data_IF_136422341812
#
_entry.id   IF_136422341812
#
_cell.length_a   1.000
_cell.length_b   1.000
_cell.length_c   1.000
_cell.angle_alpha   90.00
_cell.angle_beta   90.00
_cell.angle_gamma   90.00
#
_symmetry.space_group_name_H-M   'P 1'
#
loop_
_entity.id
_entity.type
_entity.pdbx_description
1 polymer ?
#
# COMPACT_ATOMS: atom_id res chain seq x y z
N UNK A 1 15.46 -5.40 2.86
CA UNK A 1 15.10 -6.21 1.33
C UNK A 1 14.58 -5.10 0.52
N UNK A 2 15.11 -4.71 -0.63
CA UNK A 2 14.45 -3.92 -1.64
C UNK A 2 13.50 -3.99 -2.80
N UNK A 3 12.68 -3.13 -3.27
CA UNK A 3 11.73 -4.01 -4.26
C UNK A 3 12.26 -2.77 -5.36
N UNK A 4 12.46 -3.45 -6.62
CA UNK A 4 12.56 -2.98 -7.65
C UNK A 4 12.14 -2.88 -8.74
N UNK A 5 11.14 -1.94 -9.72
CA UNK A 5 10.71 -1.76 -10.59
C UNK A 5 11.68 -1.54 -11.92
N UNK A 6 11.84 -2.40 -13.07
CA UNK A 6 13.20 -2.38 -13.63
C UNK A 6 12.19 -2.29 -15.15
N UNK A 7 12.01 -1.28 -15.59
CA UNK A 7 11.92 -0.98 -16.99
C UNK A 7 10.41 -1.78 -17.82
N UNK A 8 9.38 -1.42 -16.46
CA UNK A 8 8.14 -2.36 -16.53
C UNK A 8 7.13 -1.63 -17.52
N UNK A 9 7.29 -2.43 -18.17
CA UNK A 9 5.82 -2.17 -19.34
C UNK A 9 4.62 -3.40 -19.22
N UNK A 10 3.59 -2.93 -19.72
CA UNK A 10 2.12 -3.86 -19.63
C UNK A 10 1.21 -3.34 -20.28
N UNK A 11 0.96 -4.72 -21.55
CA UNK A 11 -0.11 -4.90 -22.14
C UNK A 11 -1.40 -6.01 -21.97
N UNK A 12 -2.17 -5.18 -22.26
CA UNK A 12 -3.79 -5.74 -22.27
C UNK A 12 -4.41 -6.30 -23.45
N UNK A 13 -3.85 -7.11 -24.44
CA UNK A 13 -4.32 -6.92 -25.69
C UNK A 13 -3.66 -6.25 -26.67
N UNK A 14 -4.41 -5.55 -26.93
CA UNK A 14 -4.11 -3.98 -27.76
C UNK A 14 -3.85 -2.61 -27.23
N UNK A 15 -3.93 -2.65 -25.73
CA UNK A 15 -4.44 -1.39 -24.68
C UNK A 15 -2.67 -1.90 -23.82
N UNK A 16 -1.87 -0.81 -24.43
CA UNK A 16 -1.01 -0.15 -23.02
C UNK A 16 -1.35 0.77 -22.43
N UNK A 17 -0.95 -0.37 -21.09
CA UNK A 17 -1.62 0.04 -19.39
C UNK A 17 -0.14 0.85 -19.27
N UNK A 18 0.92 0.12 -19.05
CA UNK A 18 2.17 0.71 -18.12
C UNK A 18 3.53 1.01 -19.51
N UNK A 19 4.25 1.69 -19.47
CA UNK A 19 5.03 2.31 -20.15
C UNK A 19 6.38 2.58 -19.64
N UNK A 20 7.63 1.69 -19.63
CA UNK A 20 8.90 2.01 -19.11
C UNK A 20 9.02 2.56 -17.56
N UNK A 21 8.20 1.77 -16.98
CA UNK A 21 8.19 2.54 -15.33
C UNK A 21 9.58 1.80 -14.57
N UNK A 22 10.02 2.82 -14.11
CA UNK A 22 11.01 2.53 -13.13
C UNK A 22 11.18 3.08 -12.17
N UNK A 23 11.14 2.32 -10.62
CA UNK A 23 11.55 3.22 -9.55
C UNK A 23 11.97 2.10 -8.47
N UNK A 24 12.67 2.14 -7.21
CA UNK A 24 13.20 1.22 -6.48
C UNK A 24 12.59 1.79 -5.35
N UNK A 25 12.01 0.75 -4.04
CA UNK A 25 11.65 1.38 -2.65
C UNK A 25 12.58 0.47 -1.75
N UNK A 26 13.40 1.46 -1.08
CA UNK A 26 14.53 0.78 -0.16
C UNK A 26 13.77 0.34 1.13
N UNK A 27 14.61 -0.72 1.83
CA UNK A 27 14.07 -1.01 3.26
C UNK A 27 13.55 -0.18 3.96
N UNK A 28 12.82 -0.01 4.36
CA UNK A 28 12.52 0.88 5.60
C UNK A 28 11.54 1.92 4.94
N UNK A 29 11.74 2.51 3.47
CA UNK A 29 11.27 2.92 3.14
C UNK A 29 9.53 2.81 2.53
N UNK A 30 8.99 3.97 2.41
CA UNK A 30 7.47 4.13 2.03
C UNK A 30 7.43 4.99 0.75
N UNK A 31 6.82 4.44 -0.41
CA UNK A 31 7.01 4.90 -1.90
C UNK A 31 5.36 5.32 -1.56
N UNK A 32 5.14 6.31 -2.13
CA UNK A 32 3.41 6.44 -2.40
C UNK A 32 3.10 6.54 -3.94
N UNK A 33 2.08 5.65 -4.69
CA UNK A 33 1.79 6.27 -6.16
C UNK A 33 0.98 6.54 -6.31
N UNK A 34 0.98 7.58 -7.00
CA UNK A 34 -0.66 8.54 -7.32
C UNK A 34 -0.18 9.28 -9.11
N UNK A 35 -2.04 9.17 -9.23
CA UNK A 35 -2.01 9.29 -10.95
C UNK A 35 -3.39 9.35 -10.79
N UNK A 36 -3.82 9.78 -12.79
CA UNK A 36 -5.26 9.70 -12.65
C UNK A 36 -5.62 8.34 -12.71
N UNK A 37 -7.34 8.65 -12.52
CA UNK A 37 -7.81 7.12 -13.04
C UNK A 37 -7.59 6.21 -13.83
N UNK A 38 -7.87 4.80 -13.97
CA UNK A 38 -7.14 4.16 -15.47
C UNK A 38 -5.19 4.27 -15.73
N UNK A 39 -4.52 5.17 -14.96
CA UNK A 39 -3.32 5.47 -15.76
C UNK A 39 -2.31 3.96 -15.03
N UNK A 40 -3.06 3.19 -14.70
CA UNK A 40 -2.59 1.45 -14.33
C UNK A 40 -1.97 1.52 -12.79
N UNK A 41 -2.14 2.29 -11.82
CA UNK A 41 -1.63 1.49 -10.49
C UNK A 41 -1.75 0.14 -10.17
N UNK A 42 -3.13 0.00 -10.04
CA UNK A 42 -2.89 -1.65 -9.48
C UNK A 42 -2.39 -2.27 -10.02
N UNK A 43 -2.45 -2.06 -11.89
CA UNK A 43 -2.04 -3.21 -12.88
C UNK A 43 -0.35 -2.98 -12.11
N UNK A 44 0.48 -2.01 -12.27
CA UNK A 44 1.76 -2.01 -11.63
C UNK A 44 1.95 -2.94 -10.09
N UNK A 45 0.94 -2.25 -9.49
CA UNK A 45 1.29 -2.91 -7.68
C UNK A 45 0.99 -4.82 -8.27
N UNK A 46 0.23 -5.14 -9.14
CA UNK A 46 0.05 -6.57 -9.08
C UNK A 46 1.10 -7.15 -9.78
N UNK A 47 1.82 -6.34 -10.82
CA UNK A 47 3.07 -6.58 -11.06
C UNK A 47 4.22 -6.87 -10.38
N UNK A 48 4.38 -5.22 -9.16
CA UNK A 48 5.07 -5.69 -7.96
C UNK A 48 5.01 -6.93 -6.83
N UNK A 49 3.92 -7.35 -7.22
CA UNK A 49 3.58 -8.11 -6.27
C UNK A 49 3.39 -9.49 -6.83
N UNK A 50 3.81 -9.46 -8.06
CA UNK A 50 4.33 -11.25 -8.50
C UNK A 50 2.97 -11.85 -8.74
N UNK A 51 1.80 -11.16 -9.09
CA UNK A 51 0.43 -11.65 -9.40
C UNK A 51 -0.19 -11.47 -10.99
N UNK A 52 1.02 -10.42 -11.57
CA UNK A 52 0.74 -10.09 -13.11
C UNK A 52 2.66 -10.52 -13.76
N UNK A 53 2.41 -10.97 -14.80
CA UNK A 53 3.46 -10.60 -15.40
C UNK A 53 3.50 -9.80 -16.10
N UNK A 54 4.68 -8.94 -15.95
CA UNK A 54 5.01 -7.73 -17.07
C UNK A 54 4.89 -8.17 -18.34
N UNK A 55 4.92 -7.12 -19.58
CA UNK A 55 5.26 -7.44 -20.91
C UNK A 55 6.53 -7.37 -20.98
N UNK A 56 7.09 -6.20 -20.65
CA UNK A 56 8.41 -6.29 -20.53
C UNK A 56 9.09 -5.57 -19.51
N UNK A 57 10.58 -5.75 -18.83
CA UNK A 57 10.99 -5.56 -18.04
C UNK A 57 10.44 -6.64 -16.67
N UNK A 58 11.11 -6.12 -15.26
CA UNK A 58 10.36 -7.16 -14.42
C UNK A 58 10.49 -6.09 -12.90
N UNK A 59 10.05 -6.81 -12.00
CA UNK A 59 9.74 -6.88 -10.65
C UNK A 59 10.74 -7.67 -10.17
N UNK A 60 11.34 -7.20 -9.14
CA UNK A 60 12.17 -8.42 -8.00
C UNK A 60 12.55 -7.65 -6.56
N UNK A 61 12.93 -8.88 -6.28
CA UNK A 61 12.69 -8.01 -4.91
C UNK A 61 14.57 -8.58 -4.57
N UNK A 62 15.19 -7.77 -3.60
CA UNK A 62 16.63 -7.57 -4.20
C UNK A 62 17.31 -7.39 -2.19
N UNK A 63 18.10 -8.34 -2.20
CA UNK A 63 18.32 -8.65 -0.40
C UNK A 63 18.17 -9.70 0.45
N UNK A 64 18.52 -10.21 1.42
CA UNK A 64 17.49 -11.04 2.23
C UNK A 64 16.35 -10.40 2.99
N UNK A 65 15.61 -10.95 3.29
CA UNK A 65 14.60 -10.60 4.25
C UNK A 65 15.13 -10.77 5.56
N UNK A 66 14.07 -9.88 6.20
CA UNK A 66 14.36 -10.06 8.15
C UNK A 66 14.71 -11.28 8.46
N UNK A 67 14.74 -12.07 9.50
CA UNK A 67 15.07 -13.30 9.83
C UNK A 67 13.98 -13.95 10.10
N UNK A 68 12.94 -13.73 11.02
CA UNK A 68 11.71 -13.46 11.32
C UNK A 68 10.66 -13.20 10.09
N UNK A 69 10.96 -12.68 9.03
CA UNK A 69 9.96 -12.85 8.27
C UNK A 69 9.02 -14.28 7.65
N UNK A 70 8.15 -14.26 7.65
CA UNK A 70 7.71 -16.02 6.58
C UNK A 70 6.86 -15.62 5.50
N UNK A 71 6.90 -13.99 5.47
CA UNK A 71 6.53 -13.90 3.74
C UNK A 71 7.82 -12.55 3.61
N UNK A 72 8.50 -12.54 2.77
CA UNK A 72 8.51 -10.92 2.41
C UNK A 72 8.09 -10.02 1.76
N UNK A 73 6.91 -10.39 1.35
CA UNK A 73 6.29 -9.33 0.35
C UNK A 73 4.30 -9.55 0.62
N UNK A 74 3.75 -8.62 0.89
CA UNK A 74 1.90 -9.12 1.30
C UNK A 74 1.47 -7.78 0.77
N UNK A 75 0.07 -8.18 0.62
CA UNK A 75 -0.55 -7.42 0.18
C UNK A 75 -1.76 -6.85 1.03
N UNK A 76 -2.44 -5.64 1.31
CA UNK A 76 -3.33 -4.93 1.83
C UNK A 76 -4.79 -4.61 0.43
N UNK A 77 -5.55 -5.33 0.01
CA UNK A 77 -6.33 -5.00 -1.25
C UNK A 77 -7.49 -4.14 -0.43
N UNK A 78 -8.01 -3.36 -1.35
CA UNK A 78 -8.96 -2.23 -1.29
C UNK A 78 -10.37 -3.04 -0.81
N UNK A 79 -10.51 -3.88 -1.15
CA UNK A 79 -11.70 -4.52 -0.36
C UNK A 79 -11.31 -5.23 0.89
N UNK A 80 -10.37 -5.53 1.35
CA UNK A 80 -9.44 -6.24 2.36
C UNK A 80 -9.92 -7.79 2.19
N UNK A 81 -10.53 -8.55 1.27
CA UNK A 81 -10.33 -10.00 1.12
C UNK A 81 -10.31 -10.81 2.38
N UNK A 82 -11.47 -10.63 2.85
CA UNK A 82 -11.94 -10.94 3.96
C UNK A 82 -12.27 -12.62 3.74
N UNK A 83 -12.24 -13.41 4.52
CA UNK A 83 -12.76 -14.74 4.70
C UNK A 83 -14.08 -14.49 5.01
N UNK A 84 -15.64 -14.11 5.18
CA UNK A 84 -16.66 -14.07 5.31
C UNK A 84 -17.25 -15.21 6.75
N UNK A 85 -16.76 -16.46 6.12
CA UNK A 85 -16.39 -17.77 7.14
C UNK A 85 -16.08 -17.87 8.30
N UNK A 86 -14.90 -16.91 8.20
CA UNK A 86 -13.75 -17.43 9.39
C UNK A 86 -13.92 -15.89 10.23
N UNK A 87 -14.02 -16.50 11.41
CA UNK A 87 -13.57 -14.82 12.52
C UNK A 87 -12.33 -14.37 12.39
N UNK A 88 -12.05 -13.24 12.95
CA UNK A 88 -11.19 -12.34 12.87
C UNK A 88 -9.70 -12.84 13.01
N UNK A 89 -9.60 -14.06 14.14
CA UNK A 89 -8.77 -15.05 14.50
C UNK A 89 -8.07 -15.62 13.28
N UNK A 90 -9.15 -16.41 12.92
CA UNK A 90 -8.97 -17.67 11.99
C UNK A 90 -8.34 -16.86 10.66
N UNK A 91 -8.94 -15.66 10.27
CA UNK A 91 -8.40 -14.52 8.99
C UNK A 91 -6.93 -13.97 9.36
N UNK A 92 -6.77 -13.84 10.60
CA UNK A 92 -5.42 -12.80 10.56
C UNK A 92 -4.20 -14.46 10.61
N UNK A 93 -4.59 -15.63 11.07
CA UNK A 93 -4.16 -16.85 11.48
C UNK A 93 -4.42 -17.57 9.94
N UNK A 94 -5.10 -17.30 8.99
CA UNK A 94 -4.74 -17.95 7.57
C UNK A 94 -3.69 -18.59 6.89
N UNK A 95 -2.90 -17.14 6.37
CA UNK A 95 -1.43 -17.12 6.33
C UNK A 95 -0.45 -17.80 6.90
N UNK A 96 -0.71 -18.19 7.94
CA UNK A 96 0.47 -19.00 8.72
C UNK A 96 0.35 -20.52 8.74
N UNK A 97 -1.26 -20.83 8.04
CA UNK A 97 -1.30 -22.07 8.37
C UNK A 97 -0.08 -23.31 7.39
N UNK A 98 0.91 -22.77 6.55
CA UNK A 98 1.64 -23.47 5.39
C UNK A 98 2.93 -23.20 6.57
N UNK A 99 3.34 -22.54 7.20
CA UNK A 99 4.60 -22.03 7.58
C UNK A 99 5.14 -23.19 8.51
N UNK A 100 6.26 -23.17 9.10
CA UNK A 100 6.79 -24.33 9.69
C UNK A 100 6.70 -24.02 11.06
N UNK A 101 6.42 -22.52 11.41
CA UNK A 101 5.72 -22.45 12.94
C UNK A 101 4.53 -23.29 13.93
N UNK A 102 5.11 -23.81 14.87
CA UNK A 102 4.33 -24.91 15.77
C UNK A 102 3.31 -23.89 16.14
N UNK A 103 1.75 -24.86 17.07
CA UNK A 103 0.74 -24.18 17.19
C UNK A 103 0.83 -23.21 18.05
N UNK A 104 1.79 -23.21 19.42
CA UNK A 104 1.99 -21.79 20.22
C UNK A 104 2.58 -21.22 19.57
N UNK A 105 3.58 -21.13 18.63
CA UNK A 105 4.30 -19.82 17.97
C UNK A 105 3.47 -18.90 16.89
N UNK A 106 2.48 -19.96 16.41
CA UNK A 106 1.57 -19.38 15.22
C UNK A 106 0.58 -18.69 16.38
N UNK A 107 0.11 -18.88 17.58
CA UNK A 107 -1.08 -18.39 18.53
C UNK A 107 -0.12 -16.94 18.86
N UNK A 108 1.01 -17.08 19.14
CA UNK A 108 1.75 -15.86 19.49
C UNK A 108 1.65 -14.66 18.52
N UNK A 109 1.76 -14.98 17.20
CA UNK A 109 2.16 -14.52 16.09
C UNK A 109 0.81 -13.63 16.03
N UNK A 110 -0.47 -14.76 15.98
CA UNK A 110 -1.77 -13.86 16.20
C UNK A 110 -2.32 -13.11 16.89
N UNK A 111 -2.29 -13.22 18.51
CA UNK A 111 -2.06 -12.84 19.64
C UNK A 111 -1.28 -11.28 19.08
N UNK A 112 0.06 -10.79 19.03
CA UNK A 112 0.84 -9.79 18.61
C UNK A 112 -0.24 -8.87 17.44
N UNK A 113 -0.70 -9.40 15.94
CA UNK A 113 -1.23 -8.88 15.02
C UNK A 113 -2.40 -8.03 15.35
N UNK A 114 -3.15 -9.34 16.36
CA UNK A 114 -4.63 -8.58 16.65
C UNK A 114 -4.04 -7.93 18.24
N UNK A 115 -3.27 -7.36 19.01
CA UNK A 115 -3.06 -6.39 19.50
C UNK A 115 -2.36 -5.03 18.78
N UNK A 116 -1.83 -5.06 18.18
CA UNK A 116 -1.26 -3.74 17.25
C UNK A 116 -2.21 -3.41 16.19
N UNK A 117 -3.31 -3.94 16.13
CA UNK A 117 -4.21 -3.42 15.28
C UNK A 117 -5.52 -3.20 16.28
N UNK A 118 -5.55 -3.25 17.68
CA UNK A 118 -6.52 -3.11 18.40
C UNK A 118 -7.85 -4.01 18.29
N UNK A 119 -8.10 -5.28 18.40
CA UNK A 119 -8.59 -6.15 17.94
C UNK A 119 -8.57 -7.56 18.47
N UNK A 120 -7.91 -7.20 19.64
CA UNK A 120 -7.80 -8.42 20.74
C UNK A 120 -9.04 -8.98 21.18
N UNK A 121 -10.05 -7.76 21.57
CA UNK A 121 -11.28 -8.05 22.31
C UNK A 121 -12.70 -8.62 21.04
N UNK A 122 -12.25 -8.46 20.08
CA UNK A 122 -13.21 -9.04 18.63
C UNK A 122 -12.48 -10.21 17.53
N UNK A 123 -11.53 -11.14 18.76
CA UNK A 123 -10.87 -12.53 18.07
C UNK A 123 -12.01 -13.04 17.59
N UNK A 124 -13.23 -13.28 18.11
CA UNK A 124 -14.04 -14.19 17.71
C UNK A 124 -15.71 -13.95 16.94
N UNK A 125 -15.32 -12.47 16.57
CA UNK A 125 -16.04 -12.20 16.04
C UNK A 125 -15.81 -12.57 14.17
N UNK A 126 -17.18 -12.43 13.37
CA UNK A 126 -17.26 -12.54 11.81
C UNK A 126 -16.99 -11.29 11.11
N UNK A 127 -16.61 -10.94 9.72
CA UNK A 127 -16.28 -9.88 9.20
C UNK A 127 -17.64 -9.01 9.50
N UNK A 128 -19.03 -9.99 9.35
CA UNK A 128 -20.10 -9.21 9.09
C UNK A 128 -20.52 -8.67 10.59
N UNK A 129 -20.17 -8.66 11.37
CA UNK A 129 -20.36 -8.16 12.58
C UNK A 129 -19.33 -6.95 12.98
N UNK A 130 -18.31 -6.89 11.92
CA UNK A 130 -17.31 -5.71 12.07
C UNK A 130 -17.28 -4.35 11.10
N UNK A 131 -17.05 -3.51 11.99
CA UNK A 131 -17.19 -1.76 11.10
C UNK A 131 -16.08 -2.03 10.04
N UNK A 132 -16.72 -1.10 8.92
CA UNK A 132 -15.77 -1.26 7.63
C UNK A 132 -14.32 -0.79 8.42
N UNK A 133 -13.92 -0.10 9.26
CA UNK A 133 -12.99 0.63 9.94
C UNK A 133 -12.19 -1.07 10.55
N UNK A 134 -12.99 -1.56 11.36
CA UNK A 134 -12.42 -2.95 11.70
C UNK A 134 -12.31 -3.86 11.08
N UNK A 135 -13.00 -4.24 9.82
CA UNK A 135 -12.77 -4.95 8.79
C UNK A 135 -11.51 -5.10 7.89
N UNK A 136 -11.15 -3.39 7.96
CA UNK A 136 -9.82 -3.13 7.33
C UNK A 136 -8.54 -3.58 8.41
N UNK A 137 -8.83 -3.39 9.95
CA UNK A 137 -7.82 -3.53 10.64
C UNK A 137 -7.55 -5.35 10.26
N UNK A 138 -8.64 -6.52 10.38
CA UNK A 138 -8.00 -7.48 10.43
C UNK A 138 -7.27 -7.66 9.34
N UNK A 139 -7.54 -6.88 7.36
CA UNK A 139 -6.74 -6.89 6.67
C UNK A 139 -5.46 -6.73 6.60
N UNK A 140 -5.41 -5.89 7.56
CA UNK A 140 -3.65 -5.17 8.18
C UNK A 140 -3.46 -6.24 9.27
N UNK A 141 -4.08 -6.84 10.17
CA UNK A 141 -3.55 -7.80 11.07
C UNK A 141 -2.68 -8.93 10.54
N UNK A 142 -3.70 -9.28 9.09
CA UNK A 142 -3.55 -10.41 8.44
C UNK A 142 -2.24 -9.91 7.72
N UNK A 143 -1.94 -9.08 7.12
CA UNK A 143 -0.67 -8.59 6.32
C UNK A 143 0.30 -8.68 7.62
N UNK A 144 0.17 -8.26 8.25
CA UNK A 144 1.38 -8.46 9.30
C UNK A 144 1.46 -9.40 10.28
N UNK A 145 0.97 -10.59 10.05
CA UNK A 145 1.03 -11.94 11.09
C UNK A 145 2.63 -12.30 9.80
N UNK A 146 2.45 -12.24 8.87
CA UNK A 146 3.56 -13.04 7.95
C UNK A 146 4.94 -12.17 8.32
N UNK A 147 4.89 -10.76 9.17
CA UNK A 147 6.05 -9.71 9.29
C UNK A 147 6.50 -9.83 7.93
N UNK A 148 6.01 -8.89 7.16
CA UNK A 148 6.95 -8.73 6.02
C UNK A 148 7.74 -7.42 5.72
N UNK A 149 8.44 -7.87 4.94
CA UNK A 149 9.66 -6.60 4.75
C UNK A 149 9.27 -5.92 3.90
N UNK A 150 8.35 -5.87 2.97
CA UNK A 150 7.59 -4.93 1.81
C UNK A 150 6.15 -5.42 1.86
N UNK A 151 5.24 -3.92 2.33
CA UNK A 151 4.01 -4.11 2.07
C UNK A 151 3.27 -3.19 1.06
N UNK A 152 2.58 -3.99 0.17
CA UNK A 152 1.52 -3.77 -0.94
C UNK A 152 0.07 -2.75 -0.58
N UNK A 153 -0.20 -1.83 -0.98
CA UNK A 153 -1.19 -1.06 -0.33
C UNK A 153 -2.06 -0.47 -1.86
N UNK A 154 -3.24 -1.78 -1.78
CA UNK A 154 -3.79 -0.59 -3.28
C UNK A 154 -4.97 -0.05 -2.93
N UNK A 155 -5.16 1.02 -2.30
CA UNK A 155 -6.45 2.40 -1.82
C UNK A 155 -7.11 1.75 -0.39
N UNK A 156 -6.17 1.19 0.08
CA UNK A 156 -6.75 0.52 1.60
C UNK A 156 -7.71 1.55 2.73
N UNK A 157 -7.84 2.67 2.32
CA UNK A 157 -8.38 4.14 2.85
C UNK A 157 -9.69 4.26 2.07
N UNK A 158 -9.61 4.43 1.07
CA UNK A 158 -10.98 4.69 0.06
C UNK A 158 -12.61 4.49 0.58
N UNK A 159 -12.41 3.48 1.32
CA UNK A 159 -13.50 3.31 1.37
C UNK A 159 -14.38 3.11 2.58
N UNK A 160 -13.46 4.00 3.28
CA UNK A 160 -13.75 4.80 4.68
C UNK A 160 -14.58 6.30 4.79
N UNK A 161 -15.06 5.96 5.87
CA UNK A 161 -15.36 7.82 5.80
C UNK A 161 -14.58 8.79 6.89
N UNK A 162 -14.34 10.04 7.13
CA UNK A 162 -13.60 10.41 7.54
C UNK A 162 -12.66 10.51 8.86
N UNK A 163 -13.20 10.11 9.69
CA UNK A 163 -12.89 9.77 11.08
C UNK A 163 -12.39 8.72 11.32
N UNK A 164 -12.65 7.68 10.26
CA UNK A 164 -12.66 6.47 10.70
C UNK A 164 -11.46 6.27 9.72
N UNK A 165 -11.07 6.84 8.44
CA UNK A 165 -9.62 7.18 7.98
C UNK A 165 -8.92 7.70 8.58
N UNK A 166 -8.88 8.77 9.42
CA UNK A 166 -7.77 9.70 9.86
C UNK A 166 -7.52 8.62 11.12
N UNK A 167 -8.33 8.19 11.65
CA UNK A 167 -7.84 7.17 12.96
C UNK A 167 -6.58 6.00 12.31
N UNK A 168 -7.02 5.27 11.17
CA UNK A 168 -6.41 4.38 10.54
C UNK A 168 -5.46 5.03 10.38
N UNK A 169 -5.09 6.10 9.10
CA UNK A 169 -4.07 7.40 8.73
C UNK A 169 -2.72 7.11 9.99
N UNK A 170 -2.96 7.56 11.37
CA UNK A 170 -2.58 7.15 12.18
C UNK A 170 -1.85 5.91 13.02
N UNK A 171 -2.82 4.95 12.60
CA UNK A 171 -2.28 3.42 12.95
C UNK A 171 -1.46 3.35 11.69
N UNK A 172 -1.09 4.04 10.37
CA UNK A 172 -0.48 3.53 9.41
C UNK A 172 1.00 3.96 9.68
N UNK A 173 0.69 5.58 10.17
CA UNK A 173 2.08 5.97 10.82
C UNK A 173 2.68 5.61 11.74
N UNK A 174 1.88 4.74 12.87
CA UNK A 174 2.69 4.15 13.80
C UNK A 174 3.39 2.78 13.35
N UNK A 175 2.87 2.40 12.32
CA UNK A 175 2.71 0.95 11.95
C UNK A 175 4.15 1.31 11.08
N UNK A 176 4.45 1.98 10.62
CA UNK A 176 5.85 2.31 9.22
C UNK A 176 6.55 3.18 10.41
N UNK A 177 6.66 3.64 11.36
CA UNK A 177 7.52 4.59 12.28
C UNK A 177 8.47 4.35 12.40
N UNK A 178 8.71 2.68 12.72
CA UNK A 178 10.23 2.11 13.14
C UNK A 178 10.89 1.59 11.77
N UNK A 179 10.22 2.20 11.07
CA UNK A 179 11.65 1.84 9.56
C UNK A 179 12.04 0.60 9.47
N UNK A 180 11.58 -0.53 9.46
CA UNK A 180 11.83 -2.33 9.48
C UNK A 180 10.75 -2.55 8.84
N UNK A 181 10.39 -2.01 8.23
CA UNK A 181 8.93 -2.63 7.07
C UNK A 181 9.08 -1.30 5.90
N UNK A 182 9.44 -1.83 4.90
CA UNK A 182 8.95 -0.90 3.37
C UNK A 182 7.71 -1.00 3.14
N UNK A 183 7.10 0.21 2.18
CA UNK A 183 5.49 0.23 1.68
C UNK A 183 5.45 0.56 0.07
N UNK A 184 4.73 -0.03 -0.39
CA UNK A 184 4.11 0.64 -1.87
C UNK A 184 2.69 1.26 -1.60
N UNK A 185 2.27 2.06 -1.32
CA UNK A 185 0.83 2.94 -1.34
C UNK A 185 0.34 3.24 -2.05
N UNK A 186 -0.19 2.57 -2.73
CA UNK A 186 -1.40 3.70 -3.95
C UNK A 186 -2.37 4.38 -3.84
N UNK A 187 -3.08 5.37 -3.89
CA UNK A 187 -4.15 6.56 -3.35
C UNK A 187 -4.61 7.44 -4.42
N UNK A 188 -5.18 7.88 -4.48
CA UNK A 188 -5.85 8.89 -5.53
C UNK A 188 -6.17 10.42 -3.92
N UNK A 189 -5.55 10.16 -2.82
CA UNK A 189 -5.95 10.97 -1.63
C UNK A 189 -4.20 11.82 -1.31
N UNK A 190 -4.06 13.14 -1.90
CA UNK A 190 -2.73 13.39 -1.89
C UNK A 190 -2.18 13.62 -0.39
N UNK A 191 -3.04 14.01 0.73
CA UNK A 191 -2.76 14.30 1.83
C UNK A 191 -2.32 13.15 2.52
N UNK A 192 -3.06 11.42 2.12
CA UNK A 192 -2.63 10.48 2.53
C UNK A 192 -0.74 10.57 1.81
N UNK A 193 -0.67 10.47 1.08
CA UNK A 193 0.92 10.44 0.27
C UNK A 193 1.34 10.90 0.73
N UNK A 194 1.12 12.32 1.17
CA UNK A 194 2.39 13.62 1.78
C UNK A 194 2.85 13.04 3.06
N UNK A 195 1.31 12.57 3.99
CA UNK A 195 1.72 12.15 5.13
C UNK A 195 2.78 10.56 5.45
N UNK A 196 2.20 9.70 4.41
CA UNK A 196 2.86 8.25 4.73
C UNK A 196 4.34 8.14 4.32
N UNK A 197 4.22 8.86 2.86
CA UNK A 197 5.42 8.38 1.95
C UNK A 197 6.79 9.08 2.30
N UNK A 198 7.83 8.63 2.41
CA UNK A 198 9.17 9.39 1.74
C UNK A 198 9.04 9.91 0.68
N UNK A 199 8.74 9.06 -0.56
CA UNK A 199 8.85 10.03 -1.78
C UNK A 199 7.40 9.37 -2.60
N UNK A 200 6.97 10.02 -3.18
CA UNK A 200 5.76 10.14 -4.17
C UNK A 200 5.72 9.67 -5.67
N UNK A 201 5.69 8.70 -6.36
CA UNK A 201 5.84 8.70 -7.63
C UNK A 201 4.82 8.88 -8.25
N UNK A 202 4.53 10.11 -9.19
CA UNK A 202 3.54 10.41 -9.81
C UNK A 202 3.42 10.06 -11.34
N UNK A 203 2.94 8.83 -11.54
CA UNK A 203 2.22 8.21 -12.95
C UNK A 203 1.61 9.41 -13.85
N UNK A 204 2.07 9.36 -14.69
CA UNK A 204 1.13 10.10 -16.33
C UNK A 204 -0.55 9.49 -16.34
N UNK A 205 -1.34 10.01 -17.38
CA UNK A 205 -2.22 9.07 -18.11
C UNK A 205 -1.95 8.24 -19.04
N UNK A 206 -2.57 7.02 -18.80
CA UNK A 206 -2.15 6.11 -19.57
C UNK A 206 -1.57 6.27 -21.17
N UNK A 207 -0.58 5.56 -21.93
CA UNK A 207 -0.16 4.33 -20.67
C UNK A 207 0.68 5.43 -19.46
N UNK A 208 0.83 4.43 -18.08
CA UNK A 208 1.14 4.91 -16.95
C UNK A 208 2.61 4.76 -17.36
N UNK A 209 3.36 6.16 -16.91
CA UNK A 209 4.78 6.62 -17.12
C UNK A 209 5.17 7.33 -15.57
N UNK A 210 6.54 7.04 -15.60
CA UNK A 210 6.83 7.76 -13.81
C UNK A 210 7.08 9.20 -14.76
N UNK A 211 6.35 10.35 -14.32
CA UNK A 211 6.60 11.83 -14.61
C UNK A 211 7.84 12.49 -13.66
N UNK A 212 6.97 12.15 -12.57
CA UNK A 212 7.75 12.78 -11.43
C UNK A 212 8.02 12.45 -10.26
N UNK A 213 8.99 12.23 -9.56
CA UNK A 213 9.26 11.89 -8.35
C UNK A 213 9.52 12.72 -7.11
N UNK A 214 8.48 12.97 -6.47
CA UNK A 214 8.68 13.86 -5.31
C UNK A 214 8.90 13.59 -3.85
N UNK A 215 10.00 13.70 -3.38
CA UNK A 215 10.51 13.60 -2.07
C UNK A 215 9.88 14.55 -1.15
N UNK A 216 9.61 13.95 -0.01
CA UNK A 216 9.20 14.20 1.14
C UNK A 216 10.10 14.93 2.25
N UNK A 217 10.79 15.82 2.44
CA UNK A 217 11.95 16.10 3.22
C UNK A 217 11.71 15.89 4.78
N UNK A 218 10.87 15.92 4.95
CA UNK A 218 10.19 15.07 6.97
C UNK A 218 10.22 14.00 7.11
N UNK A 219 10.75 13.60 8.17
CA UNK A 219 9.94 12.30 9.05
C UNK A 219 8.42 11.91 9.31
N UNK A 220 8.47 10.67 9.25
CA UNK A 220 6.63 10.67 9.37
C UNK A 220 6.32 11.55 10.63
N UNK A 221 7.48 11.09 11.85
CA UNK A 221 7.16 11.51 12.87
C UNK A 221 6.94 13.67 13.03
N UNK A 222 7.83 14.08 12.43
CA UNK A 222 7.26 15.51 12.11
C UNK A 222 6.15 15.71 11.56
N UNK A 223 5.62 14.75 10.99
CA UNK A 223 4.49 15.36 9.82
C UNK A 223 3.43 15.81 10.45
N UNK A 224 3.31 15.31 11.89
CA UNK A 224 1.88 15.11 12.34
C UNK A 224 2.06 16.29 13.47
N UNK A 225 3.41 17.13 13.08
CA UNK A 225 3.41 18.64 13.91
C UNK A 225 2.61 19.71 13.53
N UNK A 226 2.10 21.03 14.40
CA UNK A 226 1.61 22.52 13.58
C UNK A 226 2.14 23.20 12.71
N UNK A 227 3.96 22.63 12.63
CA UNK A 227 4.53 23.46 11.96
C UNK A 227 4.43 22.49 10.56
N UNK A 228 4.21 21.68 10.61
CA UNK A 228 4.82 20.80 9.14
C UNK A 228 3.18 20.99 8.44
N UNK A 229 2.10 21.76 9.03
CA UNK A 229 0.81 21.37 8.01
C UNK A 229 1.37 22.33 6.67
N UNK A 230 2.06 23.59 7.08
CA UNK A 230 1.75 24.42 5.85
C UNK A 230 3.08 24.10 4.69
N UNK A 231 4.08 22.86 4.99
CA UNK A 231 5.26 22.28 4.07
C UNK A 231 3.99 21.45 3.51
N UNK A 232 3.26 20.60 4.22
CA UNK A 232 2.94 19.21 3.57
C UNK A 232 1.85 19.89 2.57
N UNK A 233 0.97 20.62 2.94
CA UNK A 233 0.04 21.86 1.52
C UNK A 233 0.78 22.01 0.34
N UNK A 234 1.79 22.80 0.57
CA UNK A 234 2.77 23.31 -0.13
C UNK A 234 3.13 21.60 -1.42
N UNK A 235 3.39 20.81 -0.43
CA UNK A 235 3.70 19.34 -1.09
C UNK A 235 2.48 18.88 -2.46
N UNK A 236 1.00 18.84 -1.12
CA UNK A 236 -0.11 17.97 -1.87
C UNK A 236 -0.57 18.95 -2.77
N UNK A 237 -0.32 20.61 -3.04
CA UNK A 237 -0.22 21.63 -4.28
C UNK A 237 0.28 21.61 -5.15
N UNK A 238 1.62 20.90 -5.03
CA UNK A 238 2.52 20.52 -5.95
C UNK A 238 1.84 19.00 -6.95
N UNK A 239 2.06 18.07 -6.09
CA UNK A 239 1.46 16.79 -6.51
C UNK A 239 0.15 17.16 -7.97
N UNK A 240 -1.01 18.02 -6.44
CA UNK A 240 -2.00 18.32 -7.47
C UNK A 240 -2.25 18.94 -8.91
N UNK A 241 -0.78 20.02 -8.99
CA UNK A 241 -0.26 20.82 -10.23
C UNK A 241 0.04 19.37 -11.26
N UNK A 242 1.10 18.78 -10.68
CA UNK A 242 1.71 17.14 -11.84
C UNK A 242 -0.04 16.65 -12.21
N UNK A 243 -0.72 16.48 -11.10
CA UNK A 243 -2.13 15.39 -11.56
C UNK A 243 -2.76 15.97 -12.32
N UNK A 244 -3.29 17.25 -12.11
CA UNK A 244 -4.48 18.14 -12.67
C UNK A 244 -3.93 18.07 -14.32
N UNK A 245 -2.94 18.44 -14.92
CA UNK A 245 -2.27 18.11 -16.38
C UNK A 245 -2.81 17.08 -16.73
N UNK A 246 -2.72 16.13 -15.78
CA UNK A 246 -2.85 14.39 -16.69
C UNK A 246 -4.19 14.31 -16.86
N UNK A 247 -4.90 14.67 -15.28
CA UNK A 247 -6.32 14.70 -15.69
C UNK A 247 -6.93 15.20 -16.52
N UNK A 248 -6.45 16.39 -16.88
CA UNK A 248 -7.52 17.42 -18.02
C UNK A 248 -7.40 16.96 -19.34
N UNK A 249 -6.07 16.04 -20.01
CA UNK A 249 -5.67 15.68 -21.17
C UNK A 249 -6.58 14.24 -20.80
N UNK A 250 -6.83 13.64 -19.86
CA UNK A 250 -7.17 12.45 -19.70
C UNK A 250 -9.12 12.46 -19.90
N UNK A 251 -9.46 13.41 -19.82
CA UNK A 251 -11.01 13.75 -20.22
C UNK A 251 -11.37 14.12 -21.51
N UNK A 252 -10.16 15.35 -21.99
CA UNK A 252 -10.11 15.59 -23.52
C UNK A 252 -10.56 14.20 -24.29
N UNK A 253 -9.09 13.43 -23.85
CA UNK A 253 -9.37 11.78 -25.45
C UNK A 253 -10.83 11.23 -25.07
N UNK A 254 -11.19 11.35 -23.83
CA UNK A 254 -12.39 10.31 -23.37
C UNK A 254 -13.97 11.03 -24.14
N UNK A 255 -13.81 12.23 -24.58
CA UNK A 255 -14.42 13.09 -25.22
C UNK A 255 -14.49 12.91 -26.71
N UNK A 256 -13.53 12.65 -27.11
CA UNK A 256 -13.27 12.62 -28.69
C UNK A 256 -12.91 11.06 -29.00
N UNK A 257 -13.05 9.81 -28.16
CA UNK A 257 -13.04 8.48 -28.44
C UNK A 257 -14.81 7.92 -28.63
#
# INVERSE_FOLDING_TARGET
MDLIADHISHRFGGLDVLDDVSFTVASGEVVAIVGPSGCGKSTLLSILGGLLRPSEGRAELRGAPPDNSLNPLTFVFQDFALLPWCTVEANVEFPLVHTALDAAARQAVVDDALRRTGLSDFRGAYPKQLSGGMRQRVGIARALAVRPAILLMDEPLSALDSQTRELLMEDFVRLLADGTMGAVYITHNLEEAVRLADRVVVLSRRPGRVREVVSIPMTRAERGGIDARGKLLTLQNQLWSLIREEAIDAEREVQHA
#
